data_IF_134833734833
#
_entry.id   IF_134833734833
#
_cell.length_a   1.000
_cell.length_b   1.000
_cell.length_c   1.000
_cell.angle_alpha   90.00
_cell.angle_beta   90.00
_cell.angle_gamma   90.00
#
_symmetry.space_group_name_H-M   'P 1'
#
loop_
_entity.id
_entity.type
_entity.pdbx_description
1 polymer ?
#
# COMPACT_ATOMS: atom_id res chain seq x y z
N UNK A 1 -72.78 -2.76 26.00
CA UNK A 1 -71.91 -2.86 24.58
C UNK A 1 -70.58 -2.63 24.60
N UNK A 2 -69.42 -2.69 25.28
CA UNK A 2 -68.41 -3.41 25.39
C UNK A 2 -68.31 -4.68 25.46
N UNK A 3 -69.32 -4.94 26.33
CA UNK A 3 -69.19 -7.03 26.08
C UNK A 3 -69.02 -7.54 25.05
N UNK A 4 -70.02 -7.42 24.15
CA UNK A 4 -70.08 -7.70 22.82
C UNK A 4 -69.06 -7.73 21.95
N UNK A 5 -68.02 -6.16 21.96
CA UNK A 5 -66.83 -6.17 20.91
C UNK A 5 -66.08 -7.16 21.76
N UNK A 6 -65.58 -7.02 23.30
CA UNK A 6 -64.72 -8.52 23.25
C UNK A 6 -65.39 -9.58 23.19
N UNK A 7 -66.33 -10.27 23.24
CA UNK A 7 -66.56 -11.50 22.70
C UNK A 7 -66.39 -11.72 20.95
N UNK A 8 -66.45 -10.49 19.94
CA UNK A 8 -66.49 -10.80 18.63
C UNK A 8 -65.12 -10.87 18.56
N UNK A 9 -64.35 -9.68 18.68
CA UNK A 9 -62.56 -9.71 18.89
C UNK A 9 -61.58 -11.42 19.51
N UNK A 10 -62.35 -11.55 20.50
CA UNK A 10 -62.27 -12.81 21.44
C UNK A 10 -61.83 -14.38 20.43
N UNK A 11 -63.14 -14.07 20.00
CA UNK A 11 -64.01 -15.62 18.71
C UNK A 11 -62.92 -15.00 17.66
N UNK A 12 -62.40 -14.27 16.81
CA UNK A 12 -62.28 -14.12 15.82
C UNK A 12 -60.93 -13.78 15.45
N UNK A 13 -59.92 -13.37 16.65
CA UNK A 13 -58.72 -12.70 16.62
C UNK A 13 -57.88 -13.69 15.77
N UNK A 14 -57.86 -14.76 15.69
CA UNK A 14 -57.02 -15.36 14.10
C UNK A 14 -57.28 -15.22 13.14
N UNK A 15 -58.71 -14.89 12.82
CA UNK A 15 -58.84 -14.10 11.92
C UNK A 15 -58.47 -12.40 11.29
N UNK A 16 -58.77 -12.39 12.20
CA UNK A 16 -58.54 -10.35 12.15
C UNK A 16 -56.67 -10.40 11.82
N UNK A 17 -56.12 -10.89 12.92
CA UNK A 17 -54.88 -11.39 13.27
C UNK A 17 -53.99 -11.89 11.74
N UNK A 18 -54.49 -12.86 10.82
CA UNK A 18 -54.35 -13.38 10.17
C UNK A 18 -54.34 -12.45 8.95
N UNK A 19 -55.47 -11.76 9.02
CA UNK A 19 -55.59 -11.30 7.64
C UNK A 19 -54.68 -9.22 8.11
N UNK A 20 -54.68 -9.18 9.17
CA UNK A 20 -53.63 -7.63 9.10
C UNK A 20 -52.01 -8.20 8.75
N UNK A 21 -51.78 -9.47 8.86
CA UNK A 21 -50.36 -10.03 8.45
C UNK A 21 -50.16 -10.17 7.50
N UNK A 22 -51.06 -10.75 6.19
CA UNK A 22 -51.12 -10.41 5.18
C UNK A 22 -50.87 -8.96 4.68
N UNK A 23 -51.90 -8.21 4.74
CA UNK A 23 -52.00 -7.00 4.23
C UNK A 23 -50.47 -6.27 4.75
N UNK A 24 -50.06 -6.20 5.74
CA UNK A 24 -48.29 -5.62 5.99
C UNK A 24 -47.79 -6.72 5.07
N UNK A 25 -47.68 -8.13 5.31
CA UNK A 25 -46.42 -8.37 4.49
C UNK A 25 -46.48 -8.40 3.21
N UNK A 26 -47.77 -8.12 2.25
CA UNK A 26 -48.02 -7.67 0.93
C UNK A 26 -47.93 -6.01 0.62
N UNK A 27 -47.76 -5.04 2.18
CA UNK A 27 -47.26 -4.03 1.61
C UNK A 27 -45.72 -3.79 1.39
N UNK A 28 -45.20 -4.42 2.62
CA UNK A 28 -43.84 -5.07 2.21
C UNK A 28 -43.22 -5.37 1.53
N UNK A 29 -43.41 -6.48 0.48
CA UNK A 29 -43.45 -7.03 -0.91
C UNK A 29 -43.83 -5.94 -1.59
N UNK A 30 -44.77 -5.32 -1.87
CA UNK A 30 -45.06 -4.19 -3.30
C UNK A 30 -44.14 -3.08 -2.52
N UNK A 31 -43.79 -2.39 -1.27
CA UNK A 31 -42.86 -0.80 -0.99
C UNK A 31 -41.85 -1.39 -1.49
N UNK A 32 -41.28 -2.78 -0.74
CA UNK A 32 -39.86 -3.06 -1.14
C UNK A 32 -39.68 -3.77 -2.68
N UNK A 33 -40.10 -3.65 -3.81
CA UNK A 33 -40.14 -3.74 -5.16
C UNK A 33 -40.79 -2.03 -5.35
N UNK A 34 -41.23 -1.66 -5.44
CA UNK A 34 -41.51 -0.38 -6.01
C UNK A 34 -40.82 0.57 -5.93
N UNK A 35 -40.43 0.94 -5.01
CA UNK A 35 -39.10 1.91 -4.17
C UNK A 35 -37.73 1.87 -4.92
N UNK A 36 -37.02 0.64 -5.34
CA UNK A 36 -35.88 0.77 -5.87
C UNK A 36 -35.74 0.79 -7.41
N UNK A 37 -36.63 0.76 -8.49
CA UNK A 37 -36.06 0.97 -9.53
C UNK A 37 -36.64 2.06 -10.20
N UNK A 38 -37.97 2.87 -9.26
CA UNK A 38 -38.46 4.16 -10.15
C UNK A 38 -37.61 5.18 -10.27
N UNK A 39 -36.65 5.43 -8.96
CA UNK A 39 -36.26 6.42 -9.11
C UNK A 39 -35.27 7.28 -9.35
N UNK A 40 -34.49 5.92 -10.47
CA UNK A 40 -33.33 6.28 -11.31
C UNK A 40 -33.65 6.63 -12.21
N UNK A 41 -34.03 8.21 -12.47
CA UNK A 41 -33.88 9.15 -13.67
C UNK A 41 -32.51 8.87 -14.55
N UNK A 42 -32.62 7.62 -15.62
CA UNK A 42 -31.30 7.70 -16.14
C UNK A 42 -31.16 8.82 -17.14
N UNK A 43 -30.67 9.87 -16.54
CA UNK A 43 -30.75 11.17 -17.28
C UNK A 43 -29.52 11.12 -17.88
N UNK A 44 -29.53 11.15 -19.43
CA UNK A 44 -28.19 11.40 -20.24
C UNK A 44 -27.27 12.23 -19.67
N UNK A 45 -25.96 11.92 -19.49
CA UNK A 45 -24.87 12.63 -18.56
C UNK A 45 -23.90 12.10 -19.56
N UNK A 46 -24.16 13.59 -20.61
CA UNK A 46 -23.22 14.23 -21.31
C UNK A 46 -22.02 14.84 -20.99
N UNK A 47 -20.74 14.33 -21.60
CA UNK A 47 -19.44 14.77 -21.64
C UNK A 47 -18.65 14.66 -22.95
N UNK A 48 -18.11 15.57 -23.40
CA UNK A 48 -17.83 15.66 -24.74
C UNK A 48 -18.51 15.28 -25.74
N UNK A 49 -19.90 15.75 -25.81
CA UNK A 49 -20.81 14.89 -26.89
C UNK A 49 -21.08 13.62 -26.71
N UNK A 50 -20.86 12.78 -25.70
CA UNK A 50 -21.03 11.50 -25.51
C UNK A 50 -21.60 11.35 -24.35
N UNK A 51 -23.04 10.10 -24.69
CA UNK A 51 -23.61 10.03 -23.18
C UNK A 51 -22.74 8.73 -22.46
N UNK A 52 -22.14 9.49 -20.95
CA UNK A 52 -21.73 8.54 -20.42
C UNK A 52 -22.33 7.46 -19.85
N UNK A 53 -23.50 7.61 -19.56
CA UNK A 53 -24.60 6.82 -19.53
C UNK A 53 -25.07 5.59 -20.26
N UNK A 54 -24.53 6.01 -21.16
CA UNK A 54 -24.94 4.90 -22.85
C UNK A 54 -24.10 3.54 -22.71
N UNK A 55 -25.00 2.67 -22.33
CA UNK A 55 -24.44 1.21 -22.53
C UNK A 55 -23.33 0.99 -23.11
N UNK A 56 -24.07 1.46 -24.59
CA UNK A 56 -22.60 0.65 -25.67
C UNK A 56 -21.21 1.66 -25.11
N UNK A 57 -21.20 2.69 -24.65
CA UNK A 57 -20.25 3.90 -24.06
C UNK A 57 -19.41 2.84 -22.87
N UNK A 58 -20.07 2.47 -21.68
CA UNK A 58 -20.01 1.79 -20.88
C UNK A 58 -19.29 0.52 -21.01
N UNK A 59 -20.43 -0.40 -21.54
CA UNK A 59 -19.53 -1.69 -22.89
C UNK A 59 -17.98 -1.05 -23.49
N UNK A 60 -17.93 -0.71 -24.26
CA UNK A 60 -16.53 -0.41 -24.97
C UNK A 60 -15.48 0.15 -24.00
N UNK A 61 -15.75 0.86 -23.24
CA UNK A 61 -14.99 0.77 -21.94
C UNK A 61 -14.90 -0.45 -21.16
N UNK A 62 -15.63 -0.92 -20.67
CA UNK A 62 -15.19 -2.08 -19.92
C UNK A 62 -14.23 -3.20 -20.41
N UNK A 63 -14.82 -3.56 -21.85
CA UNK A 63 -14.33 -4.12 -22.91
C UNK A 63 -12.12 -3.40 -22.81
N UNK A 64 -12.23 -2.16 -22.63
CA UNK A 64 -10.87 -2.01 -22.66
C UNK A 64 -10.08 -2.01 -21.71
N UNK A 65 -11.12 -1.86 -20.53
CA UNK A 65 -10.31 -2.65 -19.18
C UNK A 65 -9.72 -3.74 -19.05
N UNK A 66 -10.77 -4.41 -19.75
CA UNK A 66 -10.46 -5.74 -19.83
C UNK A 66 -9.45 -6.24 -20.45
N UNK A 67 -9.02 -5.68 -21.73
CA UNK A 67 -8.28 -6.19 -22.45
C UNK A 67 -6.89 -5.29 -22.39
N UNK A 68 -6.73 -4.08 -21.39
CA UNK A 68 -5.40 -3.37 -21.00
C UNK A 68 -5.20 -4.52 -19.51
N UNK A 69 -6.08 -4.60 -18.69
CA UNK A 69 -5.48 -5.87 -17.67
C UNK A 69 -4.87 -7.21 -18.40
N UNK A 70 -5.61 -7.89 -19.44
CA UNK A 70 -4.91 -8.82 -20.06
C UNK A 70 -3.67 -8.71 -20.54
N UNK A 71 -3.45 -7.80 -21.07
CA UNK A 71 -2.43 -7.15 -21.82
C UNK A 71 -0.97 -6.08 -21.04
N UNK A 72 -0.92 -6.66 -19.58
CA UNK A 72 -0.53 -5.81 -19.06
C UNK A 72 -0.12 -4.62 -18.76
N UNK A 73 -1.66 -3.62 -19.38
CA UNK A 73 -1.48 -2.40 -19.24
C UNK A 73 -2.08 -2.11 -18.20
N UNK A 74 -1.78 -0.61 -17.36
CA UNK A 74 -2.43 -0.24 -15.89
C UNK A 74 -3.48 0.85 -16.95
N UNK A 75 -4.77 0.55 -16.39
CA UNK A 75 -6.16 1.25 -17.10
C UNK A 75 -7.02 1.62 -15.92
N UNK A 76 -7.39 3.34 -15.22
CA UNK A 76 -8.00 2.99 -14.53
C UNK A 76 -9.49 2.49 -14.23
N UNK A 77 -9.97 1.82 -13.56
CA UNK A 77 -11.17 1.03 -13.52
C UNK A 77 -12.38 2.19 -13.54
N UNK A 78 -12.25 3.47 -12.59
CA UNK A 78 -13.08 4.36 -13.27
C UNK A 78 -12.78 5.39 -14.32
N UNK A 79 -12.05 5.48 -15.00
CA UNK A 79 -11.19 6.19 -15.85
C UNK A 79 -12.50 6.66 -17.15
N UNK A 80 -13.55 6.15 -17.17
CA UNK A 80 -14.40 6.28 -18.40
C UNK A 80 -14.61 7.47 -18.75
N UNK A 81 -14.75 8.70 -17.66
CA UNK A 81 -14.37 10.21 -17.97
C UNK A 81 -13.35 10.51 -18.95
N UNK A 82 -12.26 9.90 -18.22
CA UNK A 82 -10.91 10.64 -19.07
C UNK A 82 -10.86 9.53 -20.39
N UNK A 83 -11.20 8.17 -20.72
CA UNK A 83 -11.21 8.11 -21.90
C UNK A 83 -11.76 8.79 -22.80
N UNK A 84 -12.79 9.16 -22.99
CA UNK A 84 -13.83 9.64 -23.51
C UNK A 84 -13.16 10.95 -23.79
N UNK A 85 -12.64 11.88 -22.55
CA UNK A 85 -11.78 12.95 -23.08
C UNK A 85 -10.49 12.96 -24.10
N UNK A 86 -9.75 11.72 -23.66
CA UNK A 86 -8.64 11.51 -24.73
C UNK A 86 -8.94 10.62 -26.53
N UNK A 87 -10.17 10.39 -26.52
CA UNK A 87 -10.90 9.93 -27.40
C UNK A 87 -11.77 11.19 -28.44
N UNK A 88 -12.24 12.02 -27.62
CA UNK A 88 -12.48 13.07 -27.95
C UNK A 88 -11.36 14.05 -28.50
N UNK A 89 -10.13 14.17 -27.61
CA UNK A 89 -9.35 14.79 -28.22
C UNK A 89 -8.62 14.00 -29.36
N UNK A 90 -8.81 12.94 -29.25
CA UNK A 90 -8.06 12.20 -30.98
C UNK A 90 -8.89 12.86 -32.12
N UNK A 91 -10.09 12.91 -31.78
CA UNK A 91 -11.10 13.25 -33.04
C UNK A 91 -10.72 14.71 -33.12
N UNK A 92 -10.86 15.90 -32.44
CA UNK A 92 -10.35 17.09 -32.67
C UNK A 92 -9.15 17.09 -32.94
N UNK A 93 -8.23 16.30 -33.16
CA UNK A 93 -6.55 16.40 -33.77
C UNK A 93 -7.01 15.96 -35.28
N UNK A 94 -8.06 15.59 -35.69
CA UNK A 94 -8.35 14.75 -36.59
C UNK A 94 -7.27 13.16 -37.32
N UNK A 95 -6.62 12.53 -36.13
CA UNK A 95 -6.17 11.43 -35.65
C UNK A 95 -7.29 10.29 -36.94
N UNK A 96 -6.85 9.87 -37.79
CA UNK A 96 -7.40 9.22 -38.41
C UNK A 96 -7.01 7.35 -37.58
N UNK A 97 -8.32 6.34 -38.36
CA UNK A 97 -7.80 4.78 -37.39
C UNK A 97 -6.68 4.73 -37.87
N UNK A 98 -6.11 3.25 -37.41
CA UNK A 98 -4.89 2.90 -37.54
C UNK A 98 -5.49 1.85 -39.04
N UNK A 99 -4.34 1.79 -40.04
CA UNK A 99 -4.61 0.86 -40.95
C UNK A 99 -4.62 -0.55 -40.83
N UNK A 100 -5.13 -1.39 -41.55
CA UNK A 100 -5.66 -2.75 -40.85
C UNK A 100 -3.54 -3.76 -40.88
N UNK A 101 -2.96 -3.14 -41.50
CA UNK A 101 -1.83 -3.66 -41.06
C UNK A 101 -0.99 -3.35 -39.65
N UNK A 102 -1.62 -1.94 -39.62
CA UNK A 102 -0.91 -1.42 -38.20
C UNK A 102 -1.86 -2.16 -37.07
N UNK A 103 -2.73 -2.41 -37.13
CA UNK A 103 -3.78 -2.73 -36.32
C UNK A 103 -3.07 -4.77 -35.94
N UNK A 104 -3.11 -5.69 -36.81
CA UNK A 104 -2.28 -6.68 -37.26
C UNK A 104 -0.91 -6.79 -36.35
N UNK A 105 -0.20 -5.81 -36.53
CA UNK A 105 1.25 -5.46 -36.08
C UNK A 105 0.97 -5.15 -34.58
N UNK A 106 0.14 -4.36 -34.08
CA UNK A 106 -0.07 -4.31 -32.78
C UNK A 106 -0.43 -5.20 -31.99
N UNK A 107 -1.76 -5.97 -32.68
CA UNK A 107 -2.45 -7.23 -31.93
C UNK A 107 -1.25 -7.82 -31.73
N UNK A 108 -0.20 -8.06 -32.24
CA UNK A 108 0.68 -9.36 -31.91
C UNK A 108 1.72 -8.59 -31.18
N UNK A 109 2.29 -7.75 -31.45
CA UNK A 109 2.75 -6.90 -29.98
C UNK A 109 2.55 -6.51 -28.64
N UNK A 110 0.53 -6.69 -28.38
CA UNK A 110 0.35 -6.85 -27.39
C UNK A 110 0.13 -7.70 -26.45
N UNK A 111 -0.03 -9.08 -27.42
CA UNK A 111 -0.04 -10.48 -27.22
C UNK A 111 0.87 -11.38 -27.13
N UNK A 112 2.15 -10.73 -27.51
CA UNK A 112 3.38 -11.98 -27.68
C UNK A 112 3.92 -11.59 -25.99
N UNK A 113 4.15 -13.02 -25.45
CA UNK A 113 4.65 -13.64 -24.16
C UNK A 113 6.26 -12.98 -23.79
N UNK A 114 6.68 -11.98 -22.64
CA UNK A 114 7.49 -11.62 -22.87
C UNK A 114 8.62 -12.55 -22.87
N UNK A 115 8.68 -13.70 -23.52
CA UNK A 115 10.18 -14.84 -23.68
C UNK A 115 10.33 -14.45 -25.11
N UNK A 116 9.04 -13.92 -25.78
CA UNK A 116 9.15 -13.58 -27.59
C UNK A 116 9.14 -15.06 -28.56
N UNK A 117 8.93 -16.06 -27.98
CA UNK A 117 9.17 -17.47 -28.89
C UNK A 117 8.16 -17.93 -29.22
N UNK A 118 6.58 -17.58 -28.70
CA UNK A 118 5.23 -18.42 -29.55
C UNK A 118 4.71 -17.30 -30.46
N UNK A 119 4.76 -18.20 -32.05
CA UNK A 119 3.83 -17.27 -33.06
C UNK A 119 2.49 -17.42 -32.70
N UNK A 120 1.87 -18.22 -32.11
CA UNK A 120 0.59 -18.47 -31.82
C UNK A 120 0.24 -17.33 -30.49
N UNK A 121 0.81 -16.53 -30.09
CA UNK A 121 0.47 -15.37 -28.84
C UNK A 121 -0.85 -15.04 -29.08
N UNK A 122 -0.97 -14.04 -29.87
CA UNK A 122 -2.39 -13.64 -30.56
C UNK A 122 -3.79 -14.63 -30.71
N UNK A 123 -3.43 -16.11 -30.95
CA UNK A 123 -4.91 -16.55 -31.25
C UNK A 123 -5.00 -17.30 -29.63
N UNK A 124 -4.15 -17.56 -29.19
CA UNK A 124 -3.73 -17.94 -27.73
C UNK A 124 -4.74 -17.21 -26.77
N UNK A 125 -4.38 -15.53 -27.16
CA UNK A 125 -4.86 -14.92 -26.19
C UNK A 125 -6.43 -14.67 -27.06
N UNK A 126 -6.67 -14.63 -27.94
CA UNK A 126 -8.30 -14.56 -28.37
C UNK A 126 -9.21 -15.56 -28.31
N UNK A 127 -8.34 -16.70 -27.77
CA UNK A 127 -9.02 -17.95 -27.48
C UNK A 127 -9.44 -17.99 -25.90
N UNK A 128 -8.75 -17.24 -25.20
CA UNK A 128 -8.59 -17.25 -23.52
C UNK A 128 -9.28 -15.78 -22.95
N UNK A 129 -9.33 -14.79 -23.76
CA UNK A 129 -10.29 -13.75 -23.94
C UNK A 129 -11.58 -14.39 -24.70
N UNK A 130 -11.99 -14.89 -25.29
CA UNK A 130 -13.15 -15.52 -25.81
C UNK A 130 -13.95 -16.48 -24.58
N UNK A 131 -13.12 -17.14 -23.97
CA UNK A 131 -13.78 -17.80 -22.89
C UNK A 131 -13.71 -17.29 -21.80
N UNK A 132 -13.09 -15.90 -21.41
CA UNK A 132 -13.39 -15.31 -20.33
C UNK A 132 -14.48 -14.10 -20.72
N UNK A 133 -14.35 -14.04 -21.96
CA UNK A 133 -16.10 -12.94 -21.89
C UNK A 133 -17.12 -13.68 -22.52
N UNK A 134 -17.02 -14.80 -22.21
CA UNK A 134 -18.21 -15.71 -23.37
C UNK A 134 -18.63 -15.13 -23.97
N UNK A 135 -18.11 -14.99 -25.25
CA UNK A 135 -18.66 -14.56 -26.48
C UNK A 135 -17.79 -15.58 -27.58
N UNK A 136 -18.62 -15.13 -28.78
CA UNK A 136 -17.59 -15.67 -30.43
C UNK A 136 -16.56 -15.12 -30.47
N UNK A 137 -15.62 -15.83 -30.84
CA UNK A 137 -14.18 -15.80 -31.15
C UNK A 137 -14.44 -14.55 -32.13
N UNK A 138 -15.50 -14.29 -33.32
CA UNK A 138 -15.33 -13.25 -34.44
C UNK A 138 -15.93 -11.87 -33.08
N UNK A 139 -16.74 -11.90 -32.30
CA UNK A 139 -17.14 -10.87 -31.73
C UNK A 139 -15.82 -10.47 -30.45
N UNK A 140 -14.88 -11.40 -30.06
CA UNK A 140 -13.82 -11.21 -29.31
C UNK A 140 -12.81 -10.17 -29.79
N UNK A 141 -12.46 -10.50 -31.26
CA UNK A 141 -11.90 -10.00 -32.30
C UNK A 141 -12.08 -8.73 -32.65
N UNK A 142 -13.75 -8.42 -33.35
CA UNK A 142 -13.98 -7.23 -33.03
C UNK A 142 -13.71 -6.21 -31.74
N UNK A 143 -14.40 -6.90 -30.81
CA UNK A 143 -14.05 -5.88 -29.41
C UNK A 143 -12.45 -5.59 -28.87
N UNK A 144 -11.15 -6.45 -29.57
CA UNK A 144 -10.02 -6.27 -29.49
C UNK A 144 -9.71 -5.62 -30.22
N UNK A 145 -10.16 -5.41 -31.85
CA UNK A 145 -9.82 -4.56 -32.66
C UNK A 145 -9.95 -3.03 -32.33
N UNK A 146 -11.25 -2.87 -31.69
CA UNK A 146 -11.81 -1.64 -31.35
C UNK A 146 -10.58 -1.08 -30.15
N UNK A 147 -10.37 -1.87 -29.34
CA UNK A 147 -9.53 -1.64 -28.03
C UNK A 147 -8.25 -1.18 -28.30
N UNK A 148 -7.94 -1.70 -29.51
CA UNK A 148 -6.60 -1.37 -30.81
C UNK A 148 -6.96 -0.13 -30.99
N UNK A 149 -7.67 -0.06 -31.93
CA UNK A 149 -7.62 1.64 -32.68
C UNK A 149 -8.25 2.67 -31.86
N UNK A 150 -8.48 2.30 -30.55
CA UNK A 150 -9.04 3.88 -29.41
C UNK A 150 -7.50 4.05 -28.75
N UNK A 151 -7.16 3.00 -28.29
CA UNK A 151 -5.54 2.54 -28.05
C UNK A 151 -4.52 3.40 -28.41
N UNK A 152 -4.35 3.05 -29.63
CA UNK A 152 -3.43 3.87 -30.90
C UNK A 152 -3.79 5.40 -31.05
N UNK A 153 -5.23 5.38 -31.13
CA UNK A 153 -5.35 7.10 -31.31
C UNK A 153 -5.42 7.89 -30.38
N UNK A 154 -5.52 7.25 -28.96
CA UNK A 154 -5.68 8.52 -27.71
C UNK A 154 -3.79 8.50 -27.69
N UNK A 155 -2.88 7.36 -27.63
CA UNK A 155 -1.22 7.55 -27.76
C UNK A 155 -1.07 8.48 -29.03
N UNK A 156 -1.78 8.74 -29.97
CA UNK A 156 -0.74 9.29 -31.27
C UNK A 156 -1.20 10.66 -30.80
N UNK A 157 -2.63 11.17 -30.53
CA UNK A 157 -2.78 12.21 -29.81
C UNK A 157 -2.03 12.67 -28.77
N UNK A 158 -2.00 12.32 -27.59
CA UNK A 158 -0.81 12.49 -27.09
C UNK A 158 0.44 12.35 -27.01
N UNK A 159 0.99 11.60 -27.99
CA UNK A 159 2.24 12.00 -28.22
C UNK A 159 2.57 13.34 -29.81
N UNK A 160 1.81 13.51 -30.47
CA UNK A 160 1.25 14.31 -31.53
C UNK A 160 1.24 15.98 -30.11
N UNK A 161 1.11 15.86 -28.90
CA UNK A 161 0.85 16.85 -27.69
C UNK A 161 1.84 17.24 -27.32
N UNK A 162 2.34 16.15 -26.82
CA UNK A 162 3.42 15.72 -26.30
C UNK A 162 5.39 16.70 -27.14
N UNK A 163 4.80 16.50 -28.14
CA UNK A 163 5.96 17.63 -29.09
C UNK A 163 6.07 19.05 -28.06
N UNK A 164 7.00 19.68 -28.45
CA UNK A 164 7.76 20.98 -27.98
C UNK A 164 6.69 22.08 -29.13
N UNK A 165 5.53 22.01 -28.76
CA UNK A 165 4.70 23.30 -29.81
C UNK A 165 3.22 23.65 -29.42
N UNK A 166 2.85 22.44 -29.53
CA UNK A 166 1.04 22.50 -29.80
C UNK A 166 0.23 22.86 -28.63
N UNK A 167 -0.06 23.99 -28.44
CA UNK A 167 -1.54 24.27 -27.66
C UNK A 167 -2.41 24.43 -28.65
N UNK A 168 -3.99 23.87 -27.82
CA UNK A 168 -5.11 23.59 -28.64
C UNK A 168 -5.67 24.99 -28.87
N UNK A 169 -6.40 25.07 -29.71
CA UNK A 169 -7.45 25.82 -30.02
C UNK A 169 -8.24 26.67 -28.58
N UNK A 170 -8.78 25.77 -27.88
CA UNK A 170 -9.27 25.98 -26.55
C UNK A 170 -8.59 26.16 -25.68
N UNK A 171 -7.02 25.98 -25.30
CA UNK A 171 -5.88 26.32 -24.39
C UNK A 171 -5.50 27.80 -24.42
N UNK A 172 -5.47 27.82 -25.83
CA UNK A 172 -5.13 29.27 -26.73
C UNK A 172 -6.42 30.52 -25.99
N UNK A 173 -7.49 30.06 -26.43
CA UNK A 173 -8.69 30.78 -26.13
C UNK A 173 -8.64 31.03 -24.59
N UNK A 174 -8.82 29.61 -23.92
CA UNK A 174 -8.41 29.97 -22.53
C UNK A 174 -7.90 30.80 -21.84
N UNK A 175 -6.30 30.71 -22.39
CA UNK A 175 -5.83 32.01 -21.65
C UNK A 175 -5.56 33.58 -22.12
N UNK A 176 -6.20 33.17 -23.65
CA UNK A 176 -7.14 34.55 -24.04
C UNK A 176 -8.33 35.15 -22.85
N UNK A 177 -8.87 34.41 -22.50
CA UNK A 177 -10.55 34.52 -21.86
C UNK A 177 -9.62 34.93 -20.63
N UNK A 178 -8.86 34.23 -19.97
CA UNK A 178 -8.11 34.52 -18.37
C UNK A 178 -7.56 35.53 -18.14
N UNK A 179 -6.65 36.41 -19.43
CA UNK A 179 -5.76 37.34 -19.59
C UNK A 179 -6.60 38.30 -19.89
N UNK A 180 -8.03 38.55 -20.79
CA UNK A 180 -8.76 39.65 -20.80
C UNK A 180 -9.92 39.76 -19.79
N UNK A 181 -10.12 38.95 -18.50
CA UNK A 181 -11.23 38.70 -17.79
C UNK A 181 -10.61 39.85 -16.82
N UNK A 182 -11.53 40.93 -16.58
CA UNK A 182 -11.69 42.13 -15.78
C UNK A 182 -12.35 41.11 -14.72
N UNK A 183 -11.50 40.85 -12.98
CA UNK A 183 -12.36 40.18 -12.15
C UNK A 183 -12.63 41.04 -10.65
N UNK A 184 -13.80 41.57 -10.97
CA UNK A 184 -14.34 41.89 -9.36
C UNK A 184 -14.18 41.30 -8.15
N UNK A 185 -13.31 41.43 -7.61
CA UNK A 185 -13.30 40.56 -6.38
C UNK A 185 -13.96 40.86 -4.93
N UNK A 186 -14.61 40.78 -4.99
CA UNK A 186 -15.97 40.88 -3.69
C UNK A 186 -15.20 40.31 -2.77
N UNK A 187 -14.41 40.81 -1.82
CA UNK A 187 -13.76 40.45 -0.28
C UNK A 187 -14.56 40.31 0.75
N UNK A 188 -15.27 38.90 0.82
CA UNK A 188 -15.72 38.92 2.31
C UNK A 188 -15.24 38.41 3.17
N UNK A 189 -14.51 39.66 3.78
CA UNK A 189 -13.08 39.09 5.23
C UNK A 189 -14.39 38.73 6.46
N UNK A 190 -13.89 37.56 6.68
CA UNK A 190 -14.23 36.41 8.28
C UNK A 190 -13.40 37.19 9.16
N UNK A 191 -14.00 37.99 10.56
CA UNK A 191 -12.99 37.96 11.26
C UNK A 191 -12.76 36.99 12.30
N UNK A 192 -12.09 35.96 12.06
CA UNK A 192 -11.75 34.78 12.55
C UNK A 192 -11.38 34.95 14.59
N UNK A 193 -10.66 35.88 14.23
CA UNK A 193 -10.40 36.35 16.10
C UNK A 193 -11.21 36.83 17.02
N UNK A 194 -12.54 36.98 16.32
CA UNK A 194 -14.16 37.13 17.33
C UNK A 194 -14.76 35.82 17.06
N UNK A 195 -14.28 34.93 16.30
CA UNK A 195 -15.44 33.61 16.72
C UNK A 195 -14.92 32.85 17.38
N UNK A 196 -15.58 33.10 18.66
CA UNK A 196 -16.22 31.59 19.68
C UNK A 196 -17.28 30.97 19.09
N UNK A 197 -17.17 29.93 18.59
CA UNK A 197 -17.89 28.64 18.33
C UNK A 197 -18.20 28.30 19.93
N UNK A 198 -19.56 28.26 20.34
CA UNK A 198 -19.95 27.62 21.45
C UNK A 198 -20.18 26.05 21.15
N UNK A 199 -18.89 25.75 20.92
CA UNK A 199 -19.39 24.06 20.86
C UNK A 199 -19.07 23.78 22.54
N UNK A 200 -20.56 23.16 22.73
CA UNK A 200 -20.51 22.14 23.75
C UNK A 200 -20.36 21.06 23.62
N UNK A 201 -19.04 20.55 24.56
CA UNK A 201 -18.62 19.59 24.72
C UNK A 201 -19.66 18.21 25.52
N UNK A 202 -20.09 17.50 24.42
CA UNK A 202 -20.98 16.56 25.12
C UNK A 202 -20.41 15.15 25.18
N UNK A 203 -20.27 14.70 26.58
CA UNK A 203 -19.14 13.85 26.38
C UNK A 203 -19.96 12.30 26.20
N UNK A 204 -21.23 12.19 25.99
CA UNK A 204 -21.44 11.18 25.60
C UNK A 204 -21.29 11.02 23.63
N UNK A 205 -21.63 12.11 23.17
CA UNK A 205 -21.20 12.17 21.78
C UNK A 205 -19.93 12.08 21.27
N UNK A 206 -18.67 12.59 22.51
CA UNK A 206 -17.43 12.38 21.90
C UNK A 206 -16.76 10.79 22.48
N UNK A 207 -17.54 9.96 23.04
CA UNK A 207 -17.66 8.89 23.38
C UNK A 207 -18.00 7.78 22.49
N UNK A 208 -19.20 8.32 21.90
CA UNK A 208 -19.81 7.77 20.57
C UNK A 208 -19.03 7.55 19.61
N UNK A 209 -18.03 9.05 19.01
CA UNK A 209 -17.13 9.04 18.24
C UNK A 209 -16.13 8.69 18.51
N UNK A 210 -15.71 8.53 19.55
CA UNK A 210 -14.06 7.78 19.68
C UNK A 210 -14.34 5.96 19.68
N UNK A 211 -15.45 5.49 20.28
CA UNK A 211 -15.88 4.11 19.93
C UNK A 211 -16.09 3.90 18.61
N UNK A 212 -16.98 4.85 17.28
CA UNK A 212 -17.56 4.43 16.12
C UNK A 212 -15.87 4.48 15.15
N UNK A 213 -14.74 5.16 16.18
CA UNK A 213 -13.46 5.23 15.42
C UNK A 213 -12.13 4.93 16.13
N UNK A 214 -12.77 3.88 17.10
CA UNK A 214 -11.52 2.98 17.90
C UNK A 214 -10.46 3.03 16.83
N UNK A 215 -10.26 2.41 16.16
CA UNK A 215 -9.32 1.89 15.14
C UNK A 215 -8.42 2.99 14.65
N UNK A 216 -8.78 4.02 14.32
CA UNK A 216 -8.07 5.16 14.15
C UNK A 216 -7.08 6.23 15.37
N UNK A 217 -7.68 5.31 16.58
CA UNK A 217 -7.26 5.73 18.11
C UNK A 217 -6.48 4.55 18.31
N UNK A 218 -6.37 3.17 17.53
CA UNK A 218 -5.24 2.24 18.41
C UNK A 218 -4.09 2.55 18.23
N UNK A 219 -2.88 2.88 19.57
CA UNK A 219 -2.09 2.95 19.81
C UNK A 219 -1.55 1.61 19.02
N UNK A 220 0.12 1.75 18.56
CA UNK A 220 0.65 0.96 18.02
C UNK A 220 1.58 -0.19 19.12
N UNK A 221 1.74 -1.30 18.92
CA UNK A 221 2.18 -2.23 19.77
C UNK A 221 3.25 -1.50 20.14
N UNK A 222 3.38 -1.47 21.30
CA UNK A 222 4.52 -1.26 22.29
C UNK A 222 5.63 -2.04 23.20
N UNK A 223 6.38 -2.49 23.29
CA UNK A 223 7.66 -3.13 23.93
C UNK A 223 8.53 -2.55 24.49
N UNK A 224 8.74 -3.11 25.79
CA UNK A 224 9.33 -2.73 26.97
C UNK A 224 10.49 -3.83 27.06
N UNK A 225 11.91 -3.51 26.89
CA UNK A 225 12.87 -4.45 27.01
C UNK A 225 14.22 -4.04 27.97
N UNK A 226 14.71 -5.05 28.25
CA UNK A 226 15.67 -4.53 29.26
C UNK A 226 17.26 -4.92 28.47
N UNK A 227 18.01 -3.39 28.52
CA UNK A 227 19.28 -4.07 27.76
C UNK A 227 20.58 -4.56 28.48
N UNK A 228 21.04 -5.84 28.43
CA UNK A 228 21.93 -6.51 29.69
C UNK A 228 23.29 -6.18 28.60
N UNK A 229 24.25 -5.32 29.10
CA UNK A 229 25.44 -4.77 28.24
C UNK A 229 27.14 -5.66 29.25
N UNK A 230 27.47 -6.59 28.99
CA UNK A 230 28.33 -7.03 29.30
C UNK A 230 30.23 -7.05 28.31
N UNK A 231 31.29 -6.04 29.09
CA UNK A 231 32.27 -5.69 28.51
C UNK A 231 33.08 -6.94 28.72
N UNK A 232 33.92 -7.09 27.49
CA UNK A 232 35.42 -7.70 27.56
C UNK A 232 36.25 -7.55 28.52
N UNK A 233 36.41 -8.57 29.32
CA UNK A 233 37.80 -8.37 30.32
C UNK A 233 38.46 -8.88 29.97
N UNK A 234 39.01 -9.86 29.44
CA UNK A 234 40.09 -10.59 28.80
C UNK A 234 40.50 -9.75 27.71
N UNK A 235 41.93 -9.75 27.20
CA UNK A 235 42.33 -9.23 26.27
C UNK A 235 42.99 -10.37 25.27
N UNK A 236 42.60 -10.17 23.95
CA UNK A 236 43.29 -11.12 23.34
C UNK A 236 44.43 -11.44 23.00
N UNK A 237 45.26 -11.96 23.35
CA UNK A 237 46.85 -12.33 23.12
C UNK A 237 47.51 -13.49 21.75
N UNK A 238 45.89 -13.95 20.82
CA UNK A 238 46.34 -14.98 19.85
C UNK A 238 47.34 -14.08 18.77
N UNK A 239 47.89 -14.65 17.87
CA UNK A 239 48.53 -13.90 16.51
C UNK A 239 47.60 -13.71 15.90
N UNK A 240 47.81 -12.49 15.40
CA UNK A 240 46.96 -12.04 14.61
C UNK A 240 47.04 -12.30 13.25
N UNK A 241 46.77 -12.97 12.23
CA UNK A 241 47.59 -13.20 10.84
C UNK A 241 47.29 -11.90 9.84
N UNK A 242 48.30 -11.79 8.64
CA UNK A 242 48.29 -10.37 7.59
C UNK A 242 46.99 -10.91 7.21
N UNK A 243 45.79 -12.26 6.75
CA UNK A 243 44.71 -12.09 6.15
C UNK A 243 43.80 -11.38 7.02
N UNK A 244 43.44 -11.84 7.95
CA UNK A 244 42.62 -10.80 9.23
C UNK A 244 43.06 -9.57 8.82
N UNK A 245 44.36 -8.66 9.35
CA UNK A 245 44.46 -7.90 8.92
C UNK A 245 43.98 -6.96 7.40
N UNK A 246 43.75 -7.70 6.64
CA UNK A 246 43.35 -7.19 5.49
C UNK A 246 41.88 -7.06 5.29
N UNK A 247 41.40 -8.11 5.70
CA UNK A 247 40.04 -8.25 5.77
C UNK A 247 39.25 -7.29 6.85
N UNK A 248 40.35 -6.82 7.94
CA UNK A 248 39.62 -5.50 8.37
C UNK A 248 40.20 -3.88 8.11
N UNK A 249 40.77 -4.39 7.14
CA UNK A 249 41.44 -3.18 6.38
C UNK A 249 40.34 -2.81 5.33
N UNK A 250 39.55 -4.00 4.70
CA UNK A 250 38.31 -3.88 3.72
C UNK A 250 37.75 -3.29 4.72
N UNK A 251 37.46 -3.83 5.68
CA UNK A 251 35.77 -3.20 6.38
C UNK A 251 36.06 -1.77 7.01
N UNK A 252 37.25 -1.42 7.32
CA UNK A 252 37.39 -0.18 7.76
C UNK A 252 37.97 0.80 6.61
N UNK A 253 37.83 0.17 5.17
CA UNK A 253 38.73 1.07 3.94
C UNK A 253 38.46 2.76 3.90
N UNK A 254 37.08 3.04 4.53
CA UNK A 254 36.26 4.20 4.44
C UNK A 254 37.14 5.02 5.68
N UNK A 255 36.98 4.48 6.81
CA UNK A 255 37.43 5.08 8.31
C UNK A 255 38.83 5.28 7.85
N UNK A 256 39.71 4.52 7.35
CA UNK A 256 40.85 4.94 7.47
C UNK A 256 41.46 5.45 5.69
N UNK A 257 40.23 6.03 4.91
CA UNK A 257 40.41 6.60 3.72
C UNK A 257 41.53 5.94 2.64
N UNK A 258 41.79 4.59 2.90
CA UNK A 258 42.41 3.88 2.03
C UNK A 258 42.25 3.56 0.25
N UNK A 259 43.03 3.76 -0.54
CA UNK A 259 42.59 4.17 -1.72
C UNK A 259 42.14 2.69 -2.84
N UNK A 260 40.98 2.33 -3.24
CA UNK A 260 40.46 1.82 -3.99
C UNK A 260 41.25 0.92 -4.77
N UNK A 261 41.78 -0.46 -4.81
CA UNK A 261 42.83 -1.12 -5.86
C UNK A 261 44.02 -1.30 -4.70
N UNK A 262 44.38 -0.77 -3.08
CA UNK A 262 45.45 -0.76 -2.58
C UNK A 262 45.32 -0.67 -1.16
N UNK A 263 43.94 -1.60 -1.08
CA UNK A 263 43.63 -1.92 0.59
C UNK A 263 44.43 -2.94 0.81
N UNK A 264 44.89 -3.70 0.45
CA UNK A 264 45.96 -4.63 0.90
C UNK A 264 47.52 -4.13 1.37
N UNK A 265 48.05 -3.38 0.53
CA UNK A 265 49.07 -2.80 0.97
C UNK A 265 48.99 -1.75 1.58
N UNK A 266 48.08 -0.79 1.61
CA UNK A 266 47.67 0.16 2.89
C UNK A 266 47.10 -0.36 4.18
N UNK A 267 46.85 -1.58 4.16
CA UNK A 267 45.96 -2.26 5.35
C UNK A 267 47.36 -2.67 6.06
N UNK A 268 48.58 -3.47 5.15
CA UNK A 268 49.95 -4.01 5.78
C UNK A 268 50.43 -2.71 6.53
N UNK A 269 50.64 -2.01 5.84
CA UNK A 269 51.17 -0.37 6.31
C UNK A 269 50.64 0.06 7.20
N UNK A 270 49.63 -0.26 7.44
CA UNK A 270 48.65 -0.34 9.18
C UNK A 270 48.54 -1.02 9.74
N UNK A 271 49.29 -1.74 9.94
CA UNK A 271 49.01 -3.39 10.79
C UNK A 271 48.83 -3.41 12.24
N UNK A 272 49.78 -2.24 12.87
CA UNK A 272 49.48 -1.76 14.03
C UNK A 272 48.27 -1.15 15.31
N UNK A 273 47.61 -0.61 13.59
CA UNK A 273 46.00 0.40 14.27
C UNK A 273 45.09 -0.58 13.92
N UNK A 274 45.10 -1.59 12.92
CA UNK A 274 44.02 -2.56 12.59
C UNK A 274 44.15 -3.74 13.18
N UNK A 275 45.45 -3.88 13.76
CA UNK A 275 45.72 -5.54 14.90
C UNK A 275 44.85 -5.22 16.26
N UNK A 276 44.86 -3.87 16.63
CA UNK A 276 44.25 -3.08 18.15
C UNK A 276 42.77 -3.54 17.44
N UNK A 277 42.06 -3.13 16.40
CA UNK A 277 40.66 -3.34 15.90
C UNK A 277 40.16 -5.09 15.78
N UNK A 278 41.37 -5.49 15.24
CA UNK A 278 40.80 -7.27 15.19
C UNK A 278 40.97 -8.20 15.90
N UNK A 279 41.95 -7.47 17.11
CA UNK A 279 41.96 -8.02 18.96
C UNK A 279 40.59 -7.39 19.63
N UNK A 280 40.23 -6.53 19.25
CA UNK A 280 38.71 -5.88 19.91
C UNK A 280 38.06 -6.66 19.65
N UNK A 281 37.51 -7.07 18.19
CA UNK A 281 36.96 -7.68 17.37
C UNK A 281 36.30 -9.12 17.97
N UNK A 282 37.66 -9.69 18.07
CA UNK A 282 37.54 -10.89 18.60
C UNK A 282 37.45 -11.53 19.59
N UNK A 283 37.68 -10.08 20.42
CA UNK A 283 37.86 -10.29 21.83
C UNK A 283 36.14 -9.70 22.21
N UNK A 284 35.08 -9.44 21.57
CA UNK A 284 34.08 -9.32 21.83
C UNK A 284 33.44 -10.80 20.74
N UNK A 285 33.34 -10.86 20.29
CA UNK A 285 32.83 -12.28 19.43
C UNK A 285 33.05 -13.21 20.12
N UNK A 286 33.98 -13.72 20.80
CA UNK A 286 34.37 -14.79 21.56
C UNK A 286 33.71 -14.58 22.86
N UNK A 287 33.15 -13.59 23.33
CA UNK A 287 32.69 -13.45 24.58
C UNK A 287 31.21 -13.30 24.18
N UNK A 288 30.74 -13.15 23.00
CA UNK A 288 29.52 -13.34 22.76
C UNK A 288 29.19 -14.69 22.37
N UNK A 289 30.10 -15.74 22.24
CA UNK A 289 29.95 -16.75 21.70
C UNK A 289 29.91 -17.85 23.50
N UNK A 290 30.93 -17.40 23.96
CA UNK A 290 30.69 -17.82 25.36
C UNK A 290 29.48 -17.51 26.19
N UNK A 291 29.23 -16.36 26.11
CA UNK A 291 27.76 -15.84 26.96
C UNK A 291 26.68 -16.64 26.26
N UNK A 292 26.52 -16.51 24.75
CA UNK A 292 25.37 -17.27 23.78
C UNK A 292 25.05 -18.70 23.76
N UNK A 293 26.41 -19.98 24.31
CA UNK A 293 26.60 -20.81 25.06
C UNK A 293 26.00 -21.51 26.61
N UNK A 294 26.56 -20.01 27.18
CA UNK A 294 25.91 -20.26 28.95
C UNK A 294 24.47 -19.93 28.83
N UNK A 295 24.21 -18.90 28.28
CA UNK A 295 22.85 -18.54 28.42
C UNK A 295 22.15 -19.81 27.93
N UNK A 296 22.18 -20.54 26.57
CA UNK A 296 21.18 -21.82 26.49
C UNK A 296 21.54 -22.84 26.79
N UNK A 297 22.71 -23.40 27.76
CA UNK A 297 22.67 -23.83 28.93
C UNK A 297 22.13 -24.00 29.80
N UNK A 298 22.67 -22.92 30.78
CA UNK A 298 22.10 -22.57 31.90
C UNK A 298 20.54 -22.10 31.90
N UNK A 299 20.04 -21.38 31.11
CA UNK A 299 18.49 -20.54 31.48
C UNK A 299 18.13 -21.29 29.72
N UNK A 300 17.46 -22.60 29.43
CA UNK A 300 16.84 -22.90 28.26
C UNK A 300 15.64 -21.75 27.95
N UNK A 301 15.15 -21.22 26.82
CA UNK A 301 14.42 -20.82 26.27
C UNK A 301 12.83 -21.15 26.41
N UNK A 302 12.70 -22.15 26.57
CA UNK A 302 11.20 -22.92 26.84
C UNK A 302 10.97 -22.76 27.99
N UNK A 303 12.12 -22.61 28.78
CA UNK A 303 11.80 -23.28 30.36
C UNK A 303 12.14 -22.68 31.65
N UNK A 304 13.20 -21.30 31.12
CA UNK A 304 13.66 -20.12 32.13
C UNK A 304 12.45 -18.61 31.81
N UNK A 305 11.82 -18.07 32.52
CA UNK A 305 11.74 -16.99 32.94
C UNK A 305 12.70 -15.69 32.85
N UNK A 306 12.32 -14.37 32.04
CA UNK A 306 13.56 -13.38 31.69
C UNK A 306 13.52 -12.60 33.21
N UNK A 307 12.11 -12.79 34.03
CA UNK A 307 12.63 -12.27 35.66
C UNK A 307 12.43 -13.46 36.75
N UNK A 308 13.44 -14.32 36.13
CA UNK A 308 14.22 -15.49 37.17
C UNK A 308 15.07 -15.05 38.20
N UNK A 309 15.32 -15.36 39.22
CA UNK A 309 16.05 -15.33 40.27
C UNK A 309 17.78 -15.94 39.85
N UNK A 310 17.42 -17.27 39.09
CA UNK A 310 18.71 -17.56 38.69
C UNK A 310 19.43 -16.44 37.53
N UNK A 311 18.13 -16.14 37.11
CA UNK A 311 19.31 -15.07 35.73
C UNK A 311 19.75 -14.03 36.44
N UNK A 312 18.94 -13.28 37.26
CA UNK A 312 19.72 -11.75 38.27
C UNK A 312 20.60 -12.53 38.77
N UNK A 313 20.94 -13.50 39.45
CA UNK A 313 21.91 -13.59 40.19
C UNK A 313 22.71 -13.70 39.00
N UNK A 314 23.00 -14.56 37.56
CA UNK A 314 24.11 -14.45 36.74
C UNK A 314 24.80 -13.51 36.37
N UNK A 315 23.77 -12.17 36.19
CA UNK A 315 23.91 -11.14 35.48
C UNK A 315 25.16 -10.27 36.53
N UNK A 316 24.79 -10.37 37.75
CA UNK A 316 25.45 -9.48 38.88
C UNK A 316 26.83 -10.58 38.69
N UNK A 317 27.12 -11.71 38.53
CA UNK A 317 28.27 -12.59 38.50
C UNK A 317 28.85 -11.95 37.31
N UNK A 318 28.71 -11.65 36.32
CA UNK A 318 28.63 -11.66 35.20
C UNK A 318 29.14 -9.51 35.22
N UNK A 319 29.35 -9.47 36.49
CA UNK A 319 29.35 -7.51 36.55
C UNK A 319 28.70 -6.66 35.37
N UNK A 320 27.57 -7.05 35.18
CA UNK A 320 26.93 -6.74 33.67
C UNK A 320 26.00 -5.21 33.85
N UNK A 321 26.20 -4.83 33.01
CA UNK A 321 25.07 -2.95 33.27
C UNK A 321 23.39 -3.27 32.72
N UNK A 322 22.73 -3.31 33.54
CA UNK A 322 21.43 -3.62 33.39
C UNK A 322 20.72 -2.01 33.04
N UNK A 323 20.83 -1.88 31.41
CA UNK A 323 19.81 -0.82 31.09
C UNK A 323 18.50 -0.93 30.78
N UNK A 324 17.34 -0.74 32.03
CA UNK A 324 16.05 -0.30 31.66
C UNK A 324 15.57 0.61 30.07
N UNK A 325 14.82 0.08 29.36
CA UNK A 325 14.45 0.82 27.86
C UNK A 325 13.21 1.04 28.30
N UNK A 326 12.98 2.40 28.07
CA UNK A 326 11.62 2.84 28.02
C UNK A 326 10.68 2.41 27.04
N UNK A 327 9.19 1.98 27.05
CA UNK A 327 8.87 1.80 25.80
C UNK A 327 8.79 2.31 24.64
N UNK A 328 8.57 1.51 23.73
CA UNK A 328 8.77 2.28 22.66
C UNK A 328 7.86 1.29 21.30
N UNK A 329 7.68 2.06 20.12
CA UNK A 329 7.15 1.22 19.30
C UNK A 329 7.94 0.29 18.15
N UNK A 330 8.00 -0.78 17.59
CA UNK A 330 9.02 -1.21 16.86
C UNK A 330 9.55 -0.57 15.97
N UNK A 331 8.62 -0.26 15.19
CA UNK A 331 8.56 0.41 13.83
C UNK A 331 9.95 1.84 13.68
N UNK A 332 10.20 2.51 15.04
CA UNK A 332 10.75 3.71 15.35
C UNK A 332 11.46 3.45 16.94
N UNK A 333 12.24 2.79 17.21
CA UNK A 333 13.02 2.19 18.12
C UNK A 333 13.71 3.41 18.50
N UNK A 334 14.20 3.94 19.93
CA UNK A 334 15.30 4.68 20.42
C UNK A 334 16.18 4.59 20.52
N UNK A 335 16.87 5.24 20.14
CA UNK A 335 18.49 5.60 20.14
C UNK A 335 19.20 5.55 21.59
N UNK A 336 19.60 4.10 22.07
CA UNK A 336 19.91 4.41 23.28
C UNK A 336 21.80 3.88 23.15
N UNK A 337 22.36 4.86 24.08
CA UNK A 337 23.66 4.44 23.71
C UNK A 337 24.48 3.57 24.26
N UNK A 338 25.14 2.70 23.11
CA UNK A 338 26.02 1.55 23.74
C UNK A 338 24.97 0.29 23.37
N UNK A 339 23.80 0.79 22.83
CA UNK A 339 22.70 -0.60 22.45
C UNK A 339 22.35 -0.26 20.73
N UNK A 340 23.16 -1.69 20.32
CA UNK A 340 22.72 -1.46 18.60
C UNK A 340 21.53 -1.39 18.20
N UNK A 341 20.78 -0.40 17.18
CA UNK A 341 19.73 -0.01 17.07
C UNK A 341 18.87 -1.47 16.06
N UNK A 342 19.22 -2.32 15.76
CA UNK A 342 19.05 -3.46 15.00
C UNK A 342 18.59 -4.35 16.40
N UNK A 343 19.00 -4.62 17.55
CA UNK A 343 19.22 -5.10 18.69
C UNK A 343 18.00 -4.74 19.46
N UNK A 344 17.15 -3.42 19.23
CA UNK A 344 16.01 -2.87 19.49
C UNK A 344 14.83 -3.00 18.34
N UNK A 345 15.46 -3.42 17.01
CA UNK A 345 14.22 -3.67 15.92
C UNK A 345 13.39 -4.67 16.14
N UNK A 346 14.51 -5.77 16.43
CA UNK A 346 14.27 -7.08 16.76
C UNK A 346 13.64 -7.48 17.77
N UNK A 347 13.95 -6.71 19.15
CA UNK A 347 13.12 -6.77 20.35
C UNK A 347 11.69 -6.62 20.10
N UNK A 348 11.34 -6.62 19.22
CA UNK A 348 10.04 -6.97 18.90
C UNK A 348 9.62 -8.40 18.67
N UNK A 349 10.04 -9.33 17.95
CA UNK A 349 9.99 -10.60 17.99
C UNK A 349 10.26 -11.29 19.10
N UNK A 350 10.90 -10.74 20.23
CA UNK A 350 11.50 -11.46 21.36
C UNK A 350 9.36 -11.78 22.36
N UNK A 351 9.72 -12.59 22.81
CA UNK A 351 8.39 -13.13 23.97
C UNK A 351 8.92 -13.10 25.46
N UNK A 352 8.19 -13.33 26.40
CA UNK A 352 8.67 -12.96 28.10
C UNK A 352 9.66 -14.41 28.34
N UNK A 353 9.83 -15.54 27.11
CA UNK A 353 10.67 -16.31 27.17
C UNK A 353 12.21 -16.16 26.58
N UNK A 354 12.43 -15.45 25.68
CA UNK A 354 13.45 -15.23 24.73
C UNK A 354 14.29 -14.10 25.09
N UNK A 355 15.71 -14.28 24.38
CA UNK A 355 17.03 -13.53 24.70
C UNK A 355 17.44 -13.97 23.71
N UNK A 356 18.27 -12.47 22.93
CA UNK A 356 19.03 -12.70 21.92
C UNK A 356 20.84 -11.95 22.61
N UNK A 357 21.39 -12.33 21.66
CA UNK A 357 23.08 -12.05 21.77
C UNK A 357 22.88 -11.39 20.21
N UNK A 358 23.80 -10.28 20.38
CA UNK A 358 24.21 -9.53 19.36
C UNK A 358 25.35 -9.27 19.86
N UNK A 359 26.07 -8.93 18.63
CA UNK A 359 27.89 -8.64 18.70
C UNK A 359 27.94 -7.10 18.36
#
# INVERSE_FOLDING_TARGET
>A
MITWLQNATGKHHRMIFGFLLVVIVVSFVFYGFAGRGALRGSGSYMYQGVDLNDPAVRSRFRDATFFAQMTGQRMDNNGLVQRVAELSLADALGIPSPSDVEIRRIAREMTTAPDGKSADGLNKFLEFASKQLNVSDLETRARFETYIKDTWRIQKAVSTLAGSGHATASQIKRILERERAKWTVDVATFASAGFKADVKVDEAKVKEAFTANIENYRLPAQVAVTAITIAPSAADTAPVSDDEIINMGYNQAEKFKFETGKVKEQALAKRAELEKLVRADRAITNLAGQISDELAEKFAIDTAKADSKELAAWIKAKNAKITAIPSFEVINPPTVAKVPAEALRVAGELTEKEWRTEV
#
